data_IF_040452047401
#
_entry.id   IF_040452047401
#
_cell.length_a   1.000
_cell.length_b   1.000
_cell.length_c   1.000
_cell.angle_alpha   90.00
_cell.angle_beta   90.00
_cell.angle_gamma   90.00
#
_symmetry.space_group_name_H-M   'P 1'
#
loop_
_entity.id
_entity.type
_entity.pdbx_description
1 polymer ?
#
# COMPACT_ATOMS: atom_id res chain seq x y z
N UNK A 1 -57.23 -38.23 22.34
CA UNK A 1 -55.62 -38.00 20.96
C UNK A 1 -55.56 -37.23 20.17
N UNK A 2 -56.09 -36.53 20.02
CA UNK A 2 -56.15 -35.14 18.87
C UNK A 2 -54.87 -34.07 19.79
N UNK A 3 -55.44 -33.91 20.94
CA UNK A 3 -54.37 -33.06 22.04
C UNK A 3 -53.11 -33.59 21.60
N UNK A 4 -52.35 -34.57 22.56
CA UNK A 4 -50.97 -35.62 22.30
C UNK A 4 -50.37 -35.14 20.96
N UNK A 5 -50.67 -35.39 19.78
CA UNK A 5 -50.36 -35.12 18.43
C UNK A 5 -49.97 -33.91 17.88
N UNK A 6 -50.85 -32.44 18.72
CA UNK A 6 -50.57 -31.10 18.69
C UNK A 6 -49.42 -31.06 18.94
N UNK A 7 -49.21 -31.39 20.60
CA UNK A 7 -48.03 -31.10 21.39
C UNK A 7 -46.62 -31.99 20.95
N UNK A 8 -46.68 -33.10 20.22
CA UNK A 8 -45.61 -33.45 19.64
C UNK A 8 -45.07 -32.82 18.18
N UNK A 9 -46.34 -32.36 17.43
CA UNK A 9 -45.75 -31.44 16.25
C UNK A 9 -45.03 -30.18 16.29
N UNK A 10 -45.72 -29.63 17.52
CA UNK A 10 -45.33 -27.75 18.30
C UNK A 10 -43.82 -28.09 18.77
N UNK A 11 -43.50 -29.20 19.51
CA UNK A 11 -41.78 -29.94 20.23
C UNK A 11 -40.95 -29.61 18.79
N UNK A 12 -41.77 -30.48 17.94
CA UNK A 12 -40.95 -30.52 16.63
C UNK A 12 -40.53 -29.55 15.97
N UNK A 13 -41.16 -29.04 15.55
CA UNK A 13 -41.45 -27.39 14.94
C UNK A 13 -40.29 -26.53 15.87
N UNK A 14 -40.42 -26.20 16.77
CA UNK A 14 -39.30 -25.21 17.35
C UNK A 14 -37.83 -26.07 17.63
N UNK A 15 -38.26 -27.24 17.61
CA UNK A 15 -36.00 -27.39 17.81
C UNK A 15 -36.00 -27.36 16.16
N UNK A 16 -36.43 -28.01 15.41
CA UNK A 16 -36.19 -27.39 13.73
C UNK A 16 -36.09 -26.13 13.85
N UNK A 17 -36.68 -25.03 13.87
CA UNK A 17 -36.37 -22.92 13.69
C UNK A 17 -35.29 -23.30 15.10
N UNK A 18 -34.60 -23.78 15.86
CA UNK A 18 -33.23 -23.41 16.66
C UNK A 18 -31.97 -23.94 15.98
N UNK A 19 -32.21 -25.62 15.00
CA UNK A 19 -31.15 -26.45 14.32
C UNK A 19 -30.76 -25.14 12.78
N UNK A 20 -32.02 -24.58 12.53
CA UNK A 20 -31.87 -23.79 11.48
C UNK A 20 -31.24 -22.43 11.69
N UNK A 21 -31.65 -22.33 12.64
CA UNK A 21 -30.61 -20.99 13.34
C UNK A 21 -29.86 -20.94 13.73
N UNK A 22 -29.31 -21.87 14.10
CA UNK A 22 -27.76 -22.27 14.64
C UNK A 22 -27.06 -22.36 13.54
N UNK A 23 -27.74 -23.86 12.54
CA UNK A 23 -26.93 -23.83 11.44
C UNK A 23 -26.54 -22.59 10.61
N UNK A 24 -27.86 -21.77 10.30
CA UNK A 24 -27.35 -20.31 9.66
C UNK A 24 -26.36 -19.61 9.76
N UNK A 25 -26.17 -19.47 11.79
CA UNK A 25 -24.99 -18.53 12.60
C UNK A 25 -23.57 -19.17 11.73
N UNK A 26 -23.50 -20.97 12.44
CA UNK A 26 -22.60 -21.58 12.09
C UNK A 26 -21.55 -21.95 10.94
N UNK A 27 -22.83 -21.65 9.73
CA UNK A 27 -22.09 -22.16 8.52
C UNK A 27 -21.30 -21.12 7.85
N UNK A 28 -21.42 -19.34 8.65
CA UNK A 28 -21.14 -17.94 8.61
C UNK A 28 -19.87 -18.13 9.57
N UNK A 29 -18.98 -18.80 10.24
CA UNK A 29 -18.35 -18.98 11.09
C UNK A 29 -16.83 -19.91 10.77
N UNK A 30 -16.18 -19.64 10.56
CA UNK A 30 -14.59 -20.28 10.46
C UNK A 30 -14.50 -21.55 10.93
N UNK A 31 -14.16 -22.71 10.27
CA UNK A 31 -14.35 -23.80 10.57
C UNK A 31 -14.14 -24.22 12.24
N UNK A 32 -12.83 -23.97 12.65
CA UNK A 32 -11.92 -24.39 13.87
C UNK A 32 -13.15 -23.84 15.60
N UNK A 33 -13.89 -22.87 15.04
CA UNK A 33 -14.81 -22.50 15.72
C UNK A 33 -16.67 -22.48 16.19
N UNK A 34 -16.73 -23.28 15.21
CA UNK A 34 -18.17 -23.66 14.96
C UNK A 34 -19.10 -24.49 16.06
N UNK A 35 -17.94 -25.11 16.14
CA UNK A 35 -18.51 -26.52 17.18
C UNK A 35 -19.16 -25.32 18.99
N UNK A 36 -17.78 -24.99 19.20
CA UNK A 36 -17.67 -24.39 20.06
C UNK A 36 -19.03 -23.46 20.59
N UNK A 37 -18.97 -22.14 19.06
CA UNK A 37 -19.65 -20.88 19.28
C UNK A 37 -21.36 -21.51 18.99
N UNK A 38 -21.35 -23.21 17.98
CA UNK A 38 -22.62 -24.02 18.11
C UNK A 38 -23.20 -24.29 19.61
N UNK A 39 -22.04 -24.29 20.60
CA UNK A 39 -22.51 -25.05 21.54
C UNK A 39 -22.49 -23.91 22.77
N UNK A 40 -22.36 -22.98 22.76
CA UNK A 40 -22.59 -21.73 23.39
C UNK A 40 -23.87 -20.86 22.91
N UNK A 41 -23.78 -20.61 21.60
CA UNK A 41 -25.35 -20.35 21.00
C UNK A 41 -26.73 -21.16 21.58
N UNK A 42 -26.34 -22.24 21.52
CA UNK A 42 -27.85 -23.42 22.31
C UNK A 42 -27.75 -23.12 23.43
N UNK A 43 -26.92 -23.13 24.35
CA UNK A 43 -26.83 -22.79 25.98
C UNK A 43 -27.76 -20.98 25.73
N UNK A 44 -27.08 -20.53 25.49
CA UNK A 44 -27.66 -19.04 25.16
C UNK A 44 -29.69 -18.98 24.96
N UNK A 45 -29.71 -20.05 23.84
CA UNK A 45 -31.38 -20.30 23.44
C UNK A 45 -31.96 -20.80 24.63
N UNK A 46 -31.01 -21.47 24.89
CA UNK A 46 -31.90 -22.75 25.98
C UNK A 46 -32.25 -21.74 27.57
N UNK A 47 -31.40 -20.87 27.77
CA UNK A 47 -31.79 -20.12 29.00
C UNK A 47 -32.61 -19.22 28.48
N UNK A 48 -32.43 -18.34 27.42
CA UNK A 48 -33.61 -17.58 26.99
C UNK A 48 -35.36 -17.84 26.97
N UNK A 49 -35.19 -19.10 26.56
CA UNK A 49 -36.40 -20.43 26.47
C UNK A 49 -37.10 -20.42 28.08
N UNK A 50 -35.82 -20.62 28.90
CA UNK A 50 -36.24 -21.11 30.20
C UNK A 50 -37.05 -19.94 30.85
N UNK A 51 -36.22 -18.85 30.88
CA UNK A 51 -36.31 -17.26 31.36
C UNK A 51 -37.61 -16.91 31.07
N UNK A 52 -38.36 -17.29 29.95
CA UNK A 52 -39.33 -16.77 29.04
C UNK A 52 -41.12 -17.52 29.40
N UNK A 53 -40.27 -19.19 29.74
CA UNK A 53 -41.44 -20.36 30.09
C UNK A 53 -41.70 -20.71 31.77
N UNK A 54 -40.56 -20.03 32.27
CA UNK A 54 -40.56 -20.66 33.71
C UNK A 54 -40.68 -21.96 33.60
N UNK A 55 -39.41 -22.74 32.92
CA UNK A 55 -39.23 -23.74 32.51
C UNK A 55 -40.60 -25.05 32.06
N UNK A 56 -41.14 -24.34 31.72
CA UNK A 56 -42.52 -25.07 30.70
C UNK A 56 -42.04 -25.41 29.29
N UNK A 57 -42.80 -26.10 28.68
CA UNK A 57 -42.74 -26.47 27.24
C UNK A 57 -42.51 -25.13 26.97
N UNK A 58 -41.77 -24.76 25.69
CA UNK A 58 -41.64 -23.79 24.68
C UNK A 58 -42.70 -23.73 23.33
N UNK A 59 -42.98 -22.83 23.28
CA UNK A 59 -43.97 -23.19 22.23
C UNK A 59 -43.39 -22.56 21.05
N UNK A 60 -43.57 -22.93 19.48
CA UNK A 60 -42.77 -22.79 18.36
C UNK A 60 -43.12 -20.68 18.45
N UNK A 61 -43.86 -20.47 18.93
CA UNK A 61 -44.08 -18.53 19.44
C UNK A 61 -42.68 -18.15 20.04
N UNK A 62 -42.67 -18.78 21.07
CA UNK A 62 -41.47 -18.49 22.19
C UNK A 62 -40.22 -18.50 21.45
N UNK A 63 -39.62 -19.56 20.69
CA UNK A 63 -38.96 -19.79 19.86
C UNK A 63 -38.83 -18.77 18.61
N UNK A 64 -39.78 -18.20 17.89
CA UNK A 64 -39.92 -17.63 16.85
C UNK A 64 -39.26 -15.56 18.05
N UNK A 65 -39.87 -16.00 19.00
CA UNK A 65 -39.65 -14.51 19.86
C UNK A 65 -38.18 -14.49 20.01
N UNK A 66 -37.82 -15.38 20.39
CA UNK A 66 -36.27 -15.69 21.36
C UNK A 66 -35.18 -15.21 20.18
N UNK A 67 -35.48 -15.94 18.81
CA UNK A 67 -35.07 -15.76 17.53
C UNK A 67 -34.90 -14.57 16.60
N UNK A 68 -36.12 -13.67 17.22
CA UNK A 68 -36.28 -12.43 16.89
C UNK A 68 -35.40 -11.42 17.69
N UNK A 69 -35.00 -11.70 19.07
CA UNK A 69 -34.31 -10.83 19.88
C UNK A 69 -32.95 -10.41 19.45
N UNK A 70 -32.33 -11.89 18.98
CA UNK A 70 -31.55 -12.67 18.91
C UNK A 70 -30.56 -11.59 17.72
N UNK A 71 -31.88 -11.29 16.38
CA UNK A 71 -31.34 -10.78 15.32
C UNK A 71 -31.39 -11.78 14.37
N UNK A 72 -30.87 -11.10 12.90
CA UNK A 72 -30.70 -11.55 11.60
C UNK A 72 -29.27 -12.53 12.03
N UNK A 73 -29.35 -13.67 11.77
CA UNK A 73 -28.17 -14.57 11.48
C UNK A 73 -27.16 -14.68 11.53
N UNK A 74 -26.92 -13.40 9.92
CA UNK A 74 -25.65 -12.84 9.50
C UNK A 74 -25.37 -11.62 10.56
N UNK A 75 -25.90 -11.08 10.88
CA UNK A 75 -25.54 -9.83 11.72
C UNK A 75 -24.66 -10.63 13.19
N UNK A 76 -25.64 -11.62 13.93
CA UNK A 76 -24.87 -12.37 14.90
C UNK A 76 -23.75 -13.05 14.87
N UNK A 77 -23.89 -13.74 13.62
CA UNK A 77 -22.41 -14.03 13.25
C UNK A 77 -21.29 -13.43 12.74
N UNK A 78 -21.50 -12.19 12.87
CA UNK A 78 -20.51 -10.84 12.87
C UNK A 78 -20.01 -10.60 13.80
N UNK A 79 -20.45 -10.41 14.80
CA UNK A 79 -20.38 -10.26 16.41
C UNK A 79 -19.52 -11.54 17.18
N UNK A 80 -19.43 -12.77 16.49
CA UNK A 80 -18.81 -14.05 17.23
C UNK A 80 -17.44 -13.67 16.24
N UNK A 81 -17.55 -13.27 15.14
CA UNK A 81 -16.02 -13.31 13.84
C UNK A 81 -15.39 -12.23 15.03
N UNK A 82 -15.36 -11.56 15.63
CA UNK A 82 -14.60 -10.08 16.45
C UNK A 82 -14.01 -9.54 15.34
N UNK A 83 -14.07 -9.59 14.14
CA UNK A 83 -13.64 -8.84 12.89
C UNK A 83 -14.52 -8.41 11.80
N UNK A 84 -14.64 -7.11 11.70
CA UNK A 84 -15.71 -7.19 10.40
C UNK A 84 -14.49 -7.07 9.06
N UNK A 85 -15.17 -8.15 8.14
CA UNK A 85 -14.47 -8.09 6.34
C UNK A 85 -14.23 -6.55 6.21
N UNK A 86 -13.11 -6.10 6.43
CA UNK A 86 -13.03 -4.61 5.85
C UNK A 86 -11.51 -4.56 4.80
N UNK A 87 -12.52 -3.94 3.90
CA UNK A 87 -11.18 -3.93 2.49
C UNK A 87 -9.81 -2.79 2.95
N UNK A 88 -10.46 -2.16 3.54
CA UNK A 88 -9.39 -1.17 4.35
C UNK A 88 -10.50 -0.74 5.39
N UNK A 89 -9.38 -1.07 6.53
CA UNK A 89 -10.25 -1.30 8.10
C UNK A 89 -10.09 0.57 8.80
N UNK A 90 -11.01 0.89 9.85
CA UNK A 90 -11.27 2.02 10.04
C UNK A 90 -9.08 2.68 10.15
N UNK A 91 -8.44 1.67 10.90
CA UNK A 91 -7.22 1.82 11.35
C UNK A 91 -6.45 2.63 10.51
N UNK A 92 -6.49 1.88 9.44
CA UNK A 92 -5.51 2.38 7.59
C UNK A 92 -6.52 3.14 6.92
N UNK A 93 -7.78 3.58 7.12
CA UNK A 93 -8.54 4.64 6.04
C UNK A 93 -8.33 5.99 5.86
N UNK A 94 -7.79 6.51 7.48
CA UNK A 94 -7.57 7.84 7.28
C UNK A 94 -6.15 8.13 6.78
N UNK A 95 -5.43 7.51 6.27
CA UNK A 95 -3.96 7.36 6.06
C UNK A 95 -4.41 6.86 4.30
N UNK A 96 -5.40 5.89 3.41
CA UNK A 96 -5.42 5.40 2.68
C UNK A 96 -6.20 6.88 2.07
N UNK A 97 -7.00 7.60 2.46
CA UNK A 97 -7.89 8.87 1.95
C UNK A 97 -6.32 9.68 1.62
N UNK A 98 -5.45 10.17 2.29
CA UNK A 98 -4.23 10.54 2.85
C UNK A 98 -3.67 10.74 1.39
N UNK A 99 -3.15 9.70 1.47
CA UNK A 99 -1.79 8.94 0.43
C UNK A 99 -2.90 8.71 -1.24
N UNK A 100 -4.21 8.58 -1.20
CA UNK A 100 -5.20 8.52 -2.30
C UNK A 100 -5.22 9.87 -2.97
N UNK A 101 -4.96 11.05 -1.64
CA UNK A 101 -5.52 12.51 -2.65
C UNK A 101 -3.91 13.03 -2.76
N UNK A 102 -2.89 12.45 -2.40
CA UNK A 102 -1.84 13.25 -2.66
C UNK A 102 -1.32 12.36 -4.25
N UNK A 103 -1.91 10.97 -3.98
CA UNK A 103 -1.26 10.13 -6.08
C UNK A 103 -1.92 10.61 -6.78
N UNK A 104 -3.46 10.89 -6.36
CA UNK A 104 -4.47 11.81 -7.73
C UNK A 104 -3.98 13.11 -8.18
N UNK A 105 -3.63 13.77 -7.45
CA UNK A 105 -3.24 15.31 -7.14
C UNK A 105 -2.06 15.32 -7.83
N UNK A 106 -0.93 14.46 -7.90
CA UNK A 106 0.09 14.53 -8.67
C UNK A 106 0.27 13.94 -9.69
N UNK A 107 -0.14 12.57 -10.08
CA UNK A 107 -0.98 12.17 -11.60
C UNK A 107 -1.59 13.10 -12.67
N UNK A 108 -2.21 14.11 -11.84
CA UNK A 108 -3.30 14.92 -12.38
C UNK A 108 -2.20 16.51 -13.29
N UNK A 109 -1.10 16.92 -11.86
CA UNK A 109 -0.03 17.58 -11.90
C UNK A 109 0.90 17.19 -13.29
N UNK A 110 1.22 16.07 -13.02
CA UNK A 110 2.01 15.37 -14.19
C UNK A 110 1.82 15.34 -15.29
N UNK A 111 0.89 14.75 -15.67
CA UNK A 111 -0.29 14.50 -17.43
C UNK A 111 -0.18 16.32 -17.67
N UNK A 112 -0.52 16.86 -16.84
CA UNK A 112 -0.92 18.09 -17.12
C UNK A 112 0.54 19.48 -17.45
N UNK A 113 1.71 18.87 -16.80
CA UNK A 113 2.99 19.41 -17.35
C UNK A 113 3.25 19.20 -18.14
N UNK A 114 3.17 17.73 -18.78
CA UNK A 114 3.18 16.94 -19.89
C UNK A 114 3.04 17.57 -20.85
N UNK A 115 1.66 18.19 -20.99
CA UNK A 115 0.73 18.81 -22.02
C UNK A 115 1.32 19.79 -22.38
N UNK A 116 1.19 20.88 -20.84
CA UNK A 116 2.03 22.39 -21.04
C UNK A 116 3.44 22.22 -22.27
N UNK A 117 4.05 21.12 -21.49
CA UNK A 117 5.57 20.98 -22.74
C UNK A 117 5.38 20.56 -23.81
N UNK A 118 4.69 19.35 -24.16
CA UNK A 118 3.99 18.92 -25.61
C UNK A 118 3.81 20.52 -26.06
N UNK A 119 2.75 20.99 -25.85
CA UNK A 119 2.60 22.83 -26.59
C UNK A 119 3.93 23.88 -26.68
N UNK A 120 4.05 23.61 -25.76
CA UNK A 120 5.56 24.84 -25.86
C UNK A 120 6.73 24.03 -26.77
N UNK A 121 6.91 22.63 -26.70
CA UNK A 121 7.89 22.01 -27.84
C UNK A 121 7.22 22.14 -28.81
N UNK A 122 6.06 22.87 -29.42
CA UNK A 122 6.05 22.94 -30.75
C UNK A 122 5.31 22.07 -31.57
N UNK A 123 4.77 20.82 -30.64
CA UNK A 123 4.03 20.03 -31.47
C UNK A 123 3.09 20.27 -32.02
N UNK A 124 3.19 20.00 -33.51
CA UNK A 124 2.30 20.53 -34.60
C UNK A 124 0.75 19.74 -34.29
N UNK A 125 0.34 19.07 -33.56
CA UNK A 125 -0.68 17.97 -32.97
C UNK A 125 -1.90 19.02 -33.27
N UNK A 126 -3.09 18.82 -34.09
CA UNK A 126 -4.42 18.89 -33.89
C UNK A 126 -4.71 19.04 -32.65
N UNK A 127 -5.25 20.19 -31.93
CA UNK A 127 -5.19 20.60 -30.57
C UNK A 127 -6.40 20.17 -29.81
N UNK A 128 -7.29 19.95 -30.91
CA UNK A 128 -8.64 19.16 -30.38
C UNK A 128 -8.13 17.43 -30.02
N UNK A 129 -6.89 16.95 -30.51
CA UNK A 129 -6.74 15.57 -30.58
C UNK A 129 -5.73 15.58 -29.47
N UNK A 130 -4.90 16.22 -29.29
CA UNK A 130 -3.90 16.52 -27.79
C UNK A 130 -4.80 16.51 -26.84
N UNK A 131 -6.40 17.53 -26.41
CA UNK A 131 -7.06 17.52 -25.55
C UNK A 131 -7.63 16.68 -25.47
N UNK A 132 -8.09 15.81 -26.27
CA UNK A 132 -8.81 14.33 -26.52
C UNK A 132 -7.80 13.40 -25.73
N UNK A 133 -6.93 12.83 -26.06
CA UNK A 133 -5.49 12.14 -25.83
C UNK A 133 -5.38 12.35 -24.24
N UNK A 134 -4.95 14.02 -23.81
CA UNK A 134 -4.62 13.86 -22.26
C UNK A 134 -6.11 13.79 -21.41
N UNK A 135 -7.20 13.96 -21.99
CA UNK A 135 -8.21 13.43 -20.85
C UNK A 135 -8.37 11.93 -20.72
N UNK A 136 -8.38 11.14 -22.20
CA UNK A 136 -8.10 9.92 -21.78
C UNK A 136 -6.99 9.51 -21.07
N UNK A 137 -5.92 10.07 -21.09
CA UNK A 137 -4.85 9.31 -20.64
C UNK A 137 -5.16 10.00 -18.78
N UNK A 138 -5.62 10.76 -18.57
CA UNK A 138 -6.01 11.83 -17.13
C UNK A 138 -7.07 10.44 -16.60
N UNK A 139 -8.03 10.41 -17.43
CA UNK A 139 -8.94 9.28 -16.96
C UNK A 139 -8.42 7.68 -16.38
N UNK A 140 -7.98 7.34 -17.67
CA UNK A 140 -6.88 5.71 -17.17
C UNK A 140 -5.63 6.17 -16.26
N UNK A 141 -4.85 6.92 -16.07
CA UNK A 141 -4.28 7.07 -14.94
C UNK A 141 -4.27 7.41 -13.83
N UNK A 142 -5.92 7.76 -13.47
CA UNK A 142 -6.50 7.92 -12.07
C UNK A 142 -7.26 6.71 -12.28
N UNK A 143 -7.67 6.24 -12.63
CA UNK A 143 -8.11 4.76 -12.55
C UNK A 143 -7.52 3.99 -11.92
N UNK A 144 -6.38 4.28 -12.89
CA UNK A 144 -4.94 2.96 -12.49
C UNK A 144 -4.34 3.26 -11.21
N UNK A 145 -4.23 4.71 -10.96
CA UNK A 145 -3.70 5.26 -9.59
C UNK A 145 -4.46 4.72 -8.34
N UNK A 146 -5.81 4.56 -8.17
CA UNK A 146 -6.96 4.72 -7.52
C UNK A 146 -6.88 3.42 -7.32
N UNK A 147 -6.74 2.54 -8.42
CA UNK A 147 -7.00 0.84 -8.11
C UNK A 147 -5.44 0.47 -7.49
N UNK A 148 -4.53 0.86 -8.28
CA UNK A 148 -3.35 0.30 -7.58
C UNK A 148 -2.76 0.95 -5.83
N UNK A 149 -3.54 2.14 -5.53
CA UNK A 149 -3.32 2.53 -3.97
C UNK A 149 -4.37 1.88 -3.22
N UNK A 150 -5.64 1.46 -3.67
CA UNK A 150 -6.70 0.71 -3.05
C UNK A 150 -6.18 -0.95 -2.82
N UNK A 151 -5.50 -1.62 -3.86
CA UNK A 151 -5.00 -2.49 -3.50
C UNK A 151 -3.75 -2.93 -2.75
N UNK A 152 -2.87 -1.63 -2.71
CA UNK A 152 -1.68 -2.03 -1.57
C UNK A 152 -2.74 -1.42 0.14
N UNK A 153 -3.59 -1.31 0.14
CA UNK A 153 -4.35 -0.73 0.87
C UNK A 153 -4.41 -2.42 1.86
N UNK A 154 -5.51 -2.96 0.74
CA UNK A 154 -6.26 -3.91 0.77
C UNK A 154 -5.12 -5.00 1.18
N UNK A 155 -4.25 -5.19 0.62
CA UNK A 155 -3.30 -6.22 1.12
C UNK A 155 -3.04 -5.97 2.51
N UNK A 156 -2.24 -4.91 2.72
CA UNK A 156 -2.13 -4.24 4.15
C UNK A 156 -2.76 -4.78 5.47
N UNK A 157 -3.96 -4.86 4.90
CA UNK A 157 -5.20 -4.50 5.73
C UNK A 157 -5.61 -6.36 6.27
N UNK A 158 -5.18 -6.85 4.97
CA UNK A 158 -4.96 -8.44 4.98
C UNK A 158 -3.88 -9.55 5.79
N UNK A 159 -2.84 -8.71 5.37
CA UNK A 159 -1.97 -9.15 6.73
C UNK A 159 -1.34 -8.48 8.00
N UNK A 160 -2.10 -7.56 8.16
CA UNK A 160 -1.86 -6.94 9.73
C UNK A 160 -3.56 -7.58 10.35
N UNK A 161 -4.58 -8.08 9.35
CA UNK A 161 -5.45 -8.87 10.20
C UNK A 161 -4.99 -10.27 10.63
N UNK A 162 -4.08 -10.75 9.83
CA UNK A 162 -3.69 -12.25 9.97
C UNK A 162 -2.46 -11.87 11.15
N UNK A 163 -1.41 -11.06 10.97
CA UNK A 163 -0.96 -11.09 12.37
C UNK A 163 -1.87 -10.94 13.98
N UNK A 164 -2.79 -10.54 13.73
CA UNK A 164 -3.50 -10.13 15.11
C UNK A 164 -4.55 -11.60 15.12
N UNK A 165 -4.59 -12.10 14.11
CA UNK A 165 -5.81 -13.43 14.56
C UNK A 165 -4.30 -14.65 14.91
N UNK A 166 -3.16 -14.76 14.50
CA UNK A 166 -1.91 -15.61 15.16
C UNK A 166 -1.80 -15.31 16.30
N UNK A 167 -1.92 -13.63 16.89
CA UNK A 167 -1.51 -13.64 18.40
C UNK A 167 -2.93 -13.43 18.96
N UNK A 168 -3.32 -14.37 19.16
CA UNK A 168 -4.98 -14.68 19.74
C UNK A 168 -5.09 -14.94 21.18
N UNK A 169 -3.61 -15.77 21.66
CA UNK A 169 -3.43 -16.05 23.51
C UNK A 169 -2.63 -14.04 23.87
N UNK A 170 -3.75 -13.32 24.11
CA UNK A 170 -3.71 -12.42 24.69
C UNK A 170 -3.52 -12.60 26.69
N UNK A 171 -1.92 -12.43 27.06
CA UNK A 171 -1.91 -12.50 28.77
C UNK A 171 -1.74 -10.93 28.49
N UNK A 172 -2.07 -10.36 29.89
CA UNK A 172 -1.79 -9.33 30.32
C UNK A 172 -0.62 -9.18 30.75
N UNK A 173 0.30 -10.28 30.93
CA UNK A 173 1.91 -9.95 31.06
C UNK A 173 2.37 -10.04 29.91
N UNK A 174 2.24 -10.09 28.95
CA UNK A 174 3.01 -10.01 27.18
C UNK A 174 2.17 -8.48 26.83
N UNK A 175 1.77 -7.48 28.10
CA UNK A 175 2.07 -6.05 27.41
C UNK A 175 3.43 -5.63 27.35
N UNK A 176 3.44 -5.11 25.86
CA UNK A 176 4.50 -4.73 25.54
C UNK A 176 5.20 -3.41 26.15
N UNK A 177 6.35 -3.65 26.56
CA UNK A 177 7.12 -2.31 27.57
C UNK A 177 6.63 -1.04 26.53
N UNK A 178 6.07 0.21 27.05
CA UNK A 178 5.86 1.41 26.08
C UNK A 178 7.32 2.06 26.05
N UNK A 179 7.42 1.67 24.78
CA UNK A 179 8.58 1.86 23.84
C UNK A 179 9.36 3.49 24.22
N UNK A 180 10.06 3.77 24.52
CA UNK A 180 10.67 5.04 24.79
C UNK A 180 10.32 5.85 23.20
N UNK A 181 9.76 6.95 23.36
CA UNK A 181 8.77 7.67 22.30
C UNK A 181 10.09 8.12 21.05
N UNK A 182 11.30 7.45 21.27
CA UNK A 182 12.43 7.68 20.05
C UNK A 182 12.89 6.38 19.61
N UNK A 183 12.20 5.24 19.97
CA UNK A 183 11.71 4.09 19.20
C UNK A 183 11.02 3.80 18.41
N UNK A 184 9.85 4.69 18.62
CA UNK A 184 8.96 4.47 17.23
C UNK A 184 9.14 5.29 16.44
N UNK A 185 8.87 4.74 14.93
CA UNK A 185 8.66 5.28 13.84
C UNK A 185 7.92 5.98 13.19
N UNK A 186 7.73 6.75 13.57
CA UNK A 186 6.59 8.62 12.98
C UNK A 186 6.19 7.26 11.65
N UNK A 187 4.76 7.69 12.16
CA UNK A 187 4.22 6.78 10.44
C UNK A 187 4.18 7.38 8.95
N UNK A 188 3.95 8.87 9.68
CA UNK A 188 4.27 10.08 8.43
C UNK A 188 5.19 9.70 7.64
N UNK A 189 6.74 9.48 8.08
CA UNK A 189 7.76 9.29 7.79
C UNK A 189 7.68 8.25 6.07
N UNK A 190 7.38 7.39 6.50
CA UNK A 190 7.15 5.97 5.52
C UNK A 190 6.09 6.12 4.43
N UNK A 191 5.33 6.97 5.11
CA UNK A 191 4.39 7.69 4.28
C UNK A 191 4.07 8.74 3.32
N UNK A 192 5.04 9.81 3.64
CA UNK A 192 5.73 10.13 2.82
C UNK A 192 7.01 9.40 1.93
N UNK A 193 7.70 8.55 1.71
CA UNK A 193 8.76 8.12 1.56
C UNK A 193 7.31 7.33 -0.01
N UNK A 194 6.55 6.72 0.66
CA UNK A 194 6.03 5.65 -0.29
C UNK A 194 4.83 6.03 -1.35
N UNK A 195 4.52 8.01 -0.86
CA UNK A 195 3.83 9.27 -1.41
C UNK A 195 4.60 9.53 -2.89
N UNK A 196 6.13 9.96 -2.08
CA UNK A 196 7.08 10.66 -3.12
C UNK A 196 7.68 9.68 -4.34
N UNK A 197 7.96 8.16 -4.02
CA UNK A 197 7.85 6.94 -4.75
C UNK A 197 7.32 6.80 -5.81
N UNK A 198 5.48 6.66 -5.59
CA UNK A 198 4.87 6.45 -6.27
C UNK A 198 4.74 7.49 -7.65
N UNK A 199 4.98 9.09 -6.82
CA UNK A 199 5.08 10.34 -8.05
C UNK A 199 6.12 9.87 -8.96
N UNK A 200 7.29 9.62 -8.43
CA UNK A 200 8.34 9.29 -9.10
C UNK A 200 8.12 8.66 -10.00
N UNK A 201 7.46 7.24 -9.81
CA UNK A 201 7.39 5.92 -10.64
C UNK A 201 6.46 5.99 -11.77
N UNK A 202 5.37 7.37 -11.43
CA UNK A 202 3.87 7.78 -12.38
C UNK A 202 4.86 8.79 -13.08
N UNK A 203 5.59 9.63 -12.78
CA UNK A 203 5.98 10.44 -13.66
C UNK A 203 7.10 9.85 -14.81
N UNK A 204 8.34 9.53 -14.11
CA UNK A 204 8.61 8.63 -14.98
C UNK A 204 8.53 7.33 -15.74
N UNK A 205 7.34 6.71 -15.59
CA UNK A 205 6.60 6.10 -16.94
C UNK A 205 6.06 6.74 -17.98
N UNK A 206 5.06 7.71 -17.38
CA UNK A 206 4.40 8.82 -18.00
C UNK A 206 4.58 9.72 -18.87
N UNK A 207 6.03 10.66 -18.99
CA UNK A 207 6.69 11.37 -19.35
C UNK A 207 8.18 11.21 -18.94
N UNK A 208 9.12 9.60 -19.68
CA UNK A 208 10.14 9.16 -19.30
C UNK A 208 11.60 10.64 -19.97
N UNK A 209 10.77 11.56 -20.98
CA UNK A 209 11.53 12.70 -21.17
C UNK A 209 11.53 14.32 -20.24
N UNK A 210 11.06 13.46 -18.95
CA UNK A 210 11.11 14.85 -18.30
C UNK A 210 12.32 15.28 -17.58
N UNK A 211 13.59 14.27 -17.36
CA UNK A 211 15.01 14.34 -17.31
C UNK A 211 15.66 14.96 -18.19
N UNK A 212 15.85 16.49 -18.71
CA UNK A 212 16.33 16.84 -19.71
C UNK A 212 16.55 18.41 -19.55
N UNK A 213 17.03 19.25 -20.53
CA UNK A 213 17.42 20.15 -20.57
C UNK A 213 15.86 21.06 -21.80
N UNK A 214 15.81 21.73 -20.74
CA UNK A 214 14.16 22.70 -21.90
C UNK A 214 14.99 23.92 -21.72
N UNK A 215 15.30 24.22 -23.24
CA UNK A 215 15.39 25.34 -23.58
C UNK A 215 14.69 26.19 -24.11
N UNK A 216 14.39 27.51 -23.47
CA UNK A 216 13.36 28.26 -23.58
C UNK A 216 13.60 29.97 -24.28
N UNK A 217 14.75 29.79 -25.05
CA UNK A 217 15.25 30.84 -26.06
C UNK A 217 14.44 30.91 -27.14
N UNK A 218 14.79 32.11 -28.20
CA UNK A 218 14.63 31.95 -29.34
C UNK A 218 13.96 31.11 -30.55
N UNK A 219 15.12 29.87 -30.38
CA UNK A 219 14.90 28.67 -30.44
C UNK A 219 14.39 27.70 -29.69
N UNK A 220 13.41 27.25 -29.32
CA UNK A 220 12.93 25.74 -28.21
C UNK A 220 13.54 24.88 -28.96
N UNK A 221 14.20 24.17 -28.18
CA UNK A 221 15.13 22.69 -27.98
C UNK A 221 14.85 22.20 -26.38
N UNK A 222 14.97 20.53 -27.06
CA UNK A 222 14.45 19.96 -25.67
C UNK A 222 15.48 18.66 -26.01
N UNK A 223 16.56 18.94 -25.13
CA UNK A 223 17.81 17.53 -24.84
C UNK A 223 17.45 16.78 -23.98
N UNK A 224 17.54 15.34 -24.46
CA UNK A 224 17.27 14.57 -23.29
C UNK A 224 18.36 14.22 -22.30
N UNK A 225 18.41 13.96 -20.84
CA UNK A 225 19.57 13.44 -20.36
C UNK A 225 19.86 12.40 -20.39
N UNK A 226 19.22 11.20 -21.27
CA UNK A 226 19.22 9.79 -21.19
C UNK A 226 19.09 9.65 -22.76
N UNK A 227 19.65 8.58 -23.38
CA UNK A 227 18.95 7.73 -24.16
C UNK A 227 18.11 7.38 -24.32
N UNK A 228 16.76 8.16 -25.00
CA UNK A 228 15.35 7.39 -24.36
C UNK A 228 15.18 5.76 -24.94
N UNK A 229 16.04 5.43 -25.89
CA UNK A 229 16.05 4.13 -26.84
C UNK A 229 16.25 2.81 -25.56
N UNK A 230 17.35 3.60 -24.98
CA UNK A 230 18.23 2.86 -23.25
C UNK A 230 17.20 2.75 -22.52
N UNK A 231 17.38 3.44 -22.38
CA UNK A 231 16.30 4.49 -21.19
C UNK A 231 14.80 3.52 -21.16
N UNK A 232 14.50 3.74 -22.22
CA UNK A 232 12.54 2.99 -21.96
C UNK A 232 13.01 1.22 -22.01
N UNK A 233 14.23 0.60 -22.43
CA UNK A 233 14.71 -0.43 -22.17
C UNK A 233 14.81 -1.21 -21.22
N UNK A 234 15.50 0.24 -19.94
CA UNK A 234 15.84 -0.47 -18.53
C UNK A 234 14.77 -0.02 -17.55
N UNK A 235 13.83 0.94 -18.13
CA UNK A 235 12.53 1.27 -17.43
C UNK A 235 12.24 0.41 -16.54
N UNK A 236 12.03 -1.00 -17.35
CA UNK A 236 11.11 -2.68 -15.95
C UNK A 236 12.37 -2.56 -15.20
N UNK A 237 13.73 -2.19 -15.12
CA UNK A 237 14.50 -2.44 -13.77
C UNK A 237 14.27 -1.54 -13.22
N UNK A 238 14.17 -0.28 -13.54
CA UNK A 238 13.81 0.96 -12.54
C UNK A 238 12.57 1.31 -12.10
N UNK A 239 12.19 0.32 -12.43
CA UNK A 239 10.19 0.28 -11.94
C UNK A 239 10.61 -0.74 -10.85
N UNK A 240 11.35 -1.93 -10.80
CA UNK A 240 11.91 -2.82 -9.71
C UNK A 240 12.40 -2.33 -8.85
N UNK A 241 13.51 -1.06 -8.82
CA UNK A 241 13.76 -0.21 -7.99
C UNK A 241 12.95 0.84 -7.19
N UNK A 242 11.95 1.10 -7.75
CA UNK A 242 10.55 1.90 -6.89
C UNK A 242 9.70 0.83 -5.97
N UNK A 243 9.89 -0.30 -6.68
CA UNK A 243 8.83 -1.60 -6.13
C UNK A 243 9.05 -2.26 -4.74
N UNK A 244 10.66 -2.35 -4.79
CA UNK A 244 11.93 -2.38 -3.61
C UNK A 244 11.77 -1.14 -2.84
N UNK A 245 11.55 -0.33 -3.11
CA UNK A 245 11.38 1.00 -2.23
C UNK A 245 10.16 1.39 -1.73
N UNK A 246 9.00 0.86 -2.34
CA UNK A 246 7.42 0.78 -1.63
C UNK A 246 7.63 -0.16 -0.77
N UNK A 247 8.39 -1.22 -0.80
CA UNK A 247 8.03 -2.31 -0.17
C UNK A 247 9.18 -1.98 1.03
N UNK A 248 10.11 -1.44 0.99
CA UNK A 248 10.48 -0.85 2.38
C UNK A 248 10.09 -0.41 3.03
N UNK A 249 9.69 0.58 2.98
CA UNK A 249 8.30 1.71 4.03
C UNK A 249 7.34 0.94 3.81
N UNK A 250 6.80 0.04 3.30
CA UNK A 250 5.52 -1.07 3.51
C UNK A 250 5.93 -1.27 5.02
N UNK A 251 7.24 -2.45 5.18
CA UNK A 251 7.90 -2.71 5.94
C UNK A 251 8.26 -2.09 7.06
N UNK A 252 8.54 -0.95 7.05
CA UNK A 252 8.56 0.17 8.17
C UNK A 252 7.23 0.70 8.86
N UNK A 253 6.17 0.65 7.86
CA UNK A 253 5.06 0.51 8.76
C UNK A 253 4.43 -0.50 9.45
N UNK A 254 4.84 -1.78 9.13
CA UNK A 254 4.05 -2.45 9.43
C UNK A 254 5.11 -3.46 11.17
N UNK A 255 6.01 -3.03 11.01
CA UNK A 255 7.49 -3.27 12.01
C UNK A 255 6.97 -1.86 13.11
N UNK A 256 6.69 -1.22 13.13
CA UNK A 256 6.31 0.31 13.79
C UNK A 256 8.11 0.63 14.40
N UNK A 257 8.54 -0.52 15.10
CA UNK A 257 9.58 -0.39 15.88
C UNK A 257 10.79 -0.62 15.54
N UNK A 258 11.87 0.08 15.86
CA UNK A 258 13.62 -0.52 14.80
C UNK A 258 13.98 -1.46 15.58
N UNK A 259 13.90 -2.83 14.90
CA UNK A 259 14.67 -3.81 15.79
C UNK A 259 15.50 -4.08 14.43
N UNK A 260 16.87 -5.70 14.98
CA UNK A 260 17.67 -6.28 14.15
C UNK A 260 16.63 -6.91 13.30
N UNK A 261 15.41 -7.37 13.17
CA UNK A 261 14.97 -7.99 11.47
C UNK A 261 14.18 -7.05 10.78
N UNK A 262 14.09 -5.59 11.09
CA UNK A 262 13.54 -4.53 10.23
C UNK A 262 15.21 -4.24 9.43
N UNK A 263 16.13 -3.94 10.63
CA UNK A 263 17.47 -3.52 10.00
C UNK A 263 18.01 -4.10 9.00
N UNK A 264 17.60 -5.67 8.88
CA UNK A 264 18.71 -6.50 7.90
C UNK A 264 17.67 -7.12 7.24
N UNK A 265 15.94 -6.54 6.55
CA UNK A 265 15.16 -6.53 5.60
C UNK A 265 15.53 -5.57 5.09
N UNK A 266 15.70 -4.02 5.66
CA UNK A 266 16.41 -2.74 5.07
C UNK A 266 17.65 -2.74 4.64
N UNK A 267 18.77 -3.46 4.64
CA UNK A 267 20.17 -3.60 4.72
C UNK A 267 19.94 -4.74 2.79
N UNK A 268 18.95 -5.86 2.78
CA UNK A 268 18.76 -6.65 1.59
C UNK A 268 18.14 -5.84 0.85
N UNK A 269 17.23 -4.80 0.95
CA UNK A 269 16.56 -4.13 -0.35
C UNK A 269 17.54 -3.53 -0.54
N UNK A 270 18.08 -2.52 0.02
CA UNK A 270 19.31 -1.52 0.07
C UNK A 270 20.11 -1.87 -0.82
N UNK A 271 20.39 -3.09 -0.70
CA UNK A 271 22.19 -3.67 -1.55
C UNK A 271 20.71 -4.21 -2.59
N UNK A 272 20.03 -4.71 -2.95
CA UNK A 272 19.16 -5.17 -4.21
C UNK A 272 19.19 -4.07 -5.09
N UNK A 273 18.45 -3.08 -4.70
CA UNK A 273 18.14 -1.97 -5.22
C UNK A 273 19.75 -1.30 -5.66
N UNK A 274 20.05 -1.11 -5.07
CA UNK A 274 21.73 -0.39 -5.31
C UNK A 274 22.77 -1.02 -6.47
N UNK A 275 22.24 -2.45 -6.42
CA UNK A 275 23.21 -3.41 -7.37
C UNK A 275 22.48 -3.24 -9.29
N UNK A 276 20.98 -2.90 -8.64
CA UNK A 276 20.03 -2.49 -9.81
C UNK A 276 20.05 -1.28 -10.40
N UNK A 277 20.48 -0.21 -9.86
CA UNK A 277 20.58 1.21 -9.75
C UNK A 277 22.23 1.63 -10.67
N UNK A 278 23.24 0.83 -9.61
CA UNK A 278 24.31 0.63 -10.45
C UNK A 278 25.18 0.57 -11.91
N UNK A 279 24.29 -1.09 -11.84
CA UNK A 279 23.66 -1.91 -13.39
C UNK A 279 23.17 -1.01 -14.49
N UNK A 280 21.82 0.05 -14.40
CA UNK A 280 21.46 0.91 -14.92
C UNK A 280 22.40 1.83 -15.45
N UNK A 281 22.90 2.65 -14.13
CA UNK A 281 23.24 3.94 -14.39
C UNK A 281 24.60 3.97 -14.30
N UNK A 282 25.47 3.49 -14.03
CA UNK A 282 27.09 3.34 -14.35
C UNK A 282 27.41 3.16 -15.57
N UNK A 283 26.46 2.81 -16.39
CA UNK A 283 26.68 2.28 -17.69
C UNK A 283 26.71 3.83 -18.90
N UNK A 284 27.42 4.48 -19.35
CA UNK A 284 27.67 5.52 -20.19
C UNK A 284 26.46 5.57 -21.42
N UNK A 285 25.86 4.03 -21.87
CA UNK A 285 25.02 4.18 -22.38
C UNK A 285 23.72 4.42 -22.06
N UNK A 286 23.30 4.69 -21.31
CA UNK A 286 21.94 5.02 -20.72
C UNK A 286 21.90 6.67 -20.63
N UNK A 287 23.33 7.43 -20.63
CA UNK A 287 23.24 8.89 -20.59
C UNK A 287 23.19 9.22 -22.60
N UNK A 288 22.71 10.20 -22.94
CA UNK A 288 23.25 10.92 -23.69
C UNK A 288 24.08 11.47 -24.79
N UNK A 289 24.82 10.16 -25.39
CA UNK A 289 26.02 10.20 -25.92
C UNK A 289 26.25 11.50 -26.93
N UNK A 290 25.04 12.58 -26.99
CA UNK A 290 25.29 13.47 -27.96
C UNK A 290 24.76 14.85 -27.30
N UNK A 291 24.53 14.98 -25.97
CA UNK A 291 23.81 15.47 -25.46
C UNK A 291 24.83 16.71 -25.44
N UNK A 292 26.22 16.93 -25.24
CA UNK A 292 27.48 18.33 -25.22
C UNK A 292 27.00 18.85 -26.45
N UNK A 293 27.43 18.16 -27.93
CA UNK A 293 27.40 18.48 -29.37
C UNK A 293 25.47 19.17 -29.33
N UNK A 294 24.49 19.02 -28.94
CA UNK A 294 23.01 19.37 -28.68
C UNK A 294 23.38 20.42 -28.12
N UNK A 295 23.83 20.53 -27.20
CA UNK A 295 24.28 21.94 -26.19
C UNK A 295 24.81 23.24 -26.92
N UNK A 296 25.52 22.49 -27.21
CA UNK A 296 26.74 23.67 -28.11
C UNK A 296 25.82 24.19 -29.26
N UNK A 297 25.24 23.26 -29.97
CA UNK A 297 24.59 23.50 -30.97
C UNK A 297 23.14 24.68 -30.91
N UNK A 298 23.25 24.78 -29.15
CA UNK A 298 21.93 25.83 -29.16
C UNK A 298 22.20 27.44 -29.68
N UNK A 299 21.42 27.92 -30.10
CA UNK A 299 22.04 29.72 -30.56
C UNK A 299 21.81 29.93 -29.15
N UNK A 300 22.90 30.70 -28.69
CA UNK A 300 23.11 31.67 -26.89
C UNK A 300 23.25 30.68 -26.28
N UNK A 301 23.84 29.75 -26.68
CA UNK A 301 24.44 29.08 -25.05
C UNK A 301 25.84 28.79 -24.94
N UNK A 302 25.94 29.78 -23.92
CA UNK A 302 27.62 29.64 -23.93
C UNK A 302 28.69 29.12 -22.49
N UNK A 303 29.02 28.59 -22.99
CA UNK A 303 29.58 27.90 -21.31
C UNK A 303 30.99 29.41 -21.16
N UNK A 304 31.48 29.20 -19.46
CA UNK A 304 32.49 29.91 -19.58
C UNK A 304 34.18 29.03 -19.76
N UNK A 305 35.14 29.60 -20.03
CA UNK A 305 35.89 29.21 -20.94
C UNK A 305 36.96 28.47 -20.05
N UNK A 306 36.85 28.13 -19.13
CA UNK A 306 37.33 27.77 -18.12
C UNK A 306 36.81 26.37 -17.38
N UNK A 307 35.57 25.86 -18.12
CA UNK A 307 34.80 24.97 -17.51
C UNK A 307 34.59 24.04 -18.59
N UNK A 308 35.25 22.59 -18.49
CA UNK A 308 35.34 21.59 -19.48
C UNK A 308 34.29 20.53 -19.28
N UNK A 309 32.67 21.36 -19.62
CA UNK A 309 31.55 20.21 -20.36
C UNK A 309 31.66 18.97 -20.49
N UNK A 310 32.62 19.01 -21.65
CA UNK A 310 32.52 17.67 -21.92
C UNK A 310 33.30 16.65 -21.43
N UNK A 311 34.17 16.98 -20.30
CA UNK A 311 34.99 16.02 -19.11
C UNK A 311 34.05 15.96 -18.23
N UNK A 312 33.46 16.90 -17.85
CA UNK A 312 32.09 16.94 -16.51
C UNK A 312 30.85 15.36 -16.90
N UNK A 313 30.59 16.12 -18.61
CA UNK A 313 29.49 15.03 -18.95
C UNK A 313 29.91 13.40 -18.86
N UNK A 314 31.31 12.87 -19.46
CA UNK A 314 31.76 11.76 -19.55
C UNK A 314 32.19 11.37 -18.07
N UNK A 315 32.05 11.86 -16.91
CA UNK A 315 32.53 11.72 -15.43
C UNK A 315 31.07 11.26 -15.18
N UNK A 316 29.58 12.09 -15.58
CA UNK A 316 28.17 11.93 -14.49
C UNK A 316 28.07 10.57 -14.32
N UNK A 317 28.49 8.96 -15.21
CA UNK A 317 27.90 7.72 -14.59
C UNK A 317 28.64 7.86 -13.50
N UNK A 318 30.32 8.27 -12.90
CA UNK A 318 30.92 7.80 -12.13
C UNK A 318 30.30 8.94 -10.84
N UNK A 319 29.97 10.36 -11.24
CA UNK A 319 29.65 10.99 -9.97
C UNK A 319 27.85 10.53 -9.50
N UNK A 320 27.09 10.10 -10.52
CA UNK A 320 25.97 9.54 -9.95
C UNK A 320 25.90 8.57 -9.34
N UNK A 321 26.66 7.25 -9.37
CA UNK A 321 26.58 6.41 -9.23
C UNK A 321 27.62 6.31 -7.58
N UNK A 322 28.58 7.51 -7.44
CA UNK A 322 29.12 7.50 -5.81
C UNK A 322 28.13 8.30 -4.59
N UNK A 323 26.99 9.17 -5.17
CA UNK A 323 26.38 9.91 -4.81
C UNK A 323 25.29 8.63 -4.42
N UNK A 324 24.44 8.21 -5.12
CA UNK A 324 23.72 6.95 -5.37
C UNK A 324 24.23 5.96 -4.09
N UNK A 325 25.45 5.33 -4.52
CA UNK A 325 25.93 4.55 -3.12
C UNK A 325 25.96 5.35 -2.11
N UNK A 326 26.22 6.56 -1.96
CA UNK A 326 26.98 7.20 -0.35
C UNK A 326 24.79 7.17 0.44
N UNK A 327 24.38 7.32 -0.56
CA UNK A 327 22.52 7.38 -0.43
C UNK A 327 22.40 6.42 0.46
N UNK A 328 22.82 5.02 -0.55
CA UNK A 328 22.26 3.61 0.18
C UNK A 328 22.77 3.34 1.45
N UNK A 329 23.83 3.22 1.55
CA UNK A 329 24.86 3.60 2.29
C UNK A 329 24.44 4.19 3.50
N UNK A 330 24.05 5.21 3.70
CA UNK A 330 23.67 6.18 4.63
C UNK A 330 22.72 5.64 5.44
N UNK A 331 21.45 5.23 4.39
CA UNK A 331 20.20 4.82 4.76
C UNK A 331 20.28 3.50 5.50
N UNK A 332 21.22 2.65 5.21
CA UNK A 332 21.57 1.39 5.61
C UNK A 332 21.97 1.36 7.44
N UNK A 333 23.11 2.45 7.20
CA UNK A 333 24.14 2.94 8.27
C UNK A 333 22.62 2.77 9.48
N UNK A 334 22.10 4.22 8.99
CA UNK A 334 20.67 4.92 9.41
C UNK A 334 19.68 3.71 10.52
N UNK A 335 19.41 3.11 9.58
CA UNK A 335 18.61 1.78 10.03
C UNK A 335 19.22 0.88 10.76
N UNK A 336 20.66 0.53 10.94
CA UNK A 336 21.51 -0.61 11.76
C UNK A 336 21.80 0.37 13.30
N UNK A 337 22.00 1.48 12.52
CA UNK A 337 22.64 2.22 14.23
C UNK A 337 21.01 2.71 15.22
N UNK A 338 19.98 2.98 14.15
CA UNK A 338 18.73 2.73 15.08
C UNK A 338 18.62 1.72 15.76
N UNK A 339 18.63 0.54 14.71
CA UNK A 339 17.95 -0.62 15.41
C UNK A 339 19.01 -1.72 16.48
N UNK A 340 20.31 -1.07 16.41
CA UNK A 340 21.46 -1.61 17.44
C UNK A 340 21.22 -0.48 18.67
N UNK A 341 20.77 0.89 18.70
CA UNK A 341 20.84 1.87 19.73
C UNK A 341 19.57 1.01 20.75
N UNK A 342 18.81 0.94 20.13
CA UNK A 342 17.04 0.51 20.91
C UNK A 342 17.01 -0.86 21.24
N UNK A 343 18.29 -2.17 21.06
CA UNK A 343 18.35 -3.22 21.43
C UNK A 343 19.46 -3.15 22.44
N UNK A 344 20.10 -2.10 22.55
CA UNK A 344 21.28 -2.11 23.67
C UNK A 344 20.40 -1.62 24.76
N UNK A 345 19.24 -1.00 24.95
CA UNK A 345 18.11 -0.24 26.08
C UNK A 345 17.77 -1.31 26.87
N UNK A 346 17.16 -2.23 26.12
CA UNK A 346 16.69 -3.75 26.30
C UNK A 346 17.32 -4.30 26.98
N UNK A 347 18.59 -4.55 26.97
CA UNK A 347 19.62 -5.76 27.91
C UNK A 347 20.42 -5.51 28.74
N UNK A 348 20.26 -4.01 29.42
CA UNK A 348 20.38 -3.29 30.74
C UNK A 348 18.76 -2.93 31.07
#
# INVERSE_FOLDING_TARGET
MKGVEMMGNDKKNAQELTERYLYAVTKRLPAAQRADIEKELRGLIEDMLADRTADAEATPKDVESVLLELGKPAELAAKYRGSKDYLIGPDYFALYIMVLKIVLAGVSGGLTIALLVGFIAGERANIFVSIGNYFSSLISALFQAFGWVTVIFAIMQKYNAKIDEENKTWNPKELPEVPEKKARINKSEPIAGIVFTVLALLLLNTVPGIIGVFWLGEAQAYIPVFDMTVFTRMLPLINVVFALSILKEVIRLVIEKYNLKLAAAVTVINAVSLMIVLYVFSSPAIWNAEFITQLQAIKGFEMPADFDLAYHWSRVPLYFSGIVSFSYILDTLTSIFKAARFHIVKTR
#
